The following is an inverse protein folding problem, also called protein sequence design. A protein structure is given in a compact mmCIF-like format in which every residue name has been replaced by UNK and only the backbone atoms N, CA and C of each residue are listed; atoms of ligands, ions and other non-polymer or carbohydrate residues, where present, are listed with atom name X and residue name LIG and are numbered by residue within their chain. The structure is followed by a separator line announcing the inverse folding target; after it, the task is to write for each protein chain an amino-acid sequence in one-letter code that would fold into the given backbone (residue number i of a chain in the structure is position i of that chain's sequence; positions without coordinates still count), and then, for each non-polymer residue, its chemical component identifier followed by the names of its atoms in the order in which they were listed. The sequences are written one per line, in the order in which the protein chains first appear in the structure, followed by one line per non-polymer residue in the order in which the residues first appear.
data_IF_719025573021
#
_entry.id   IF_719025573021
#
_cell.length_a   1.000
_cell.length_b   1.000
_cell.length_c   1.000
_cell.angle_alpha   90.00
_cell.angle_beta   90.00
_cell.angle_gamma   90.00
#
_symmetry.space_group_name_H-M   'P 1'
#
loop_
_entity.id
_entity.type
_entity.pdbx_description
1 polymer ?
#
# COMPACT_ATOMS: atom_id res chain seq x y z
N UNK A 1 -65.65 -1.32 22.39
CA UNK A 1 -64.48 -2.27 23.50
C UNK A 1 -64.40 -3.72 22.57
N UNK A 2 -63.28 -4.05 21.70
CA UNK A 2 -61.92 -3.23 22.09
C UNK A 2 -60.97 -3.53 20.41
N UNK A 3 -60.24 -3.00 19.75
CA UNK A 3 -59.31 -3.37 18.84
C UNK A 3 -58.35 -2.37 19.30
N UNK A 4 -57.22 -2.94 20.36
CA UNK A 4 -55.89 -2.28 20.05
C UNK A 4 -54.98 -3.29 20.97
N UNK A 5 -55.08 -4.88 20.19
CA UNK A 5 -54.09 -5.69 20.57
C UNK A 5 -52.99 -6.25 19.24
N UNK A 6 -53.42 -5.70 18.52
CA UNK A 6 -52.71 -6.15 16.93
C UNK A 6 -51.30 -5.36 16.65
N UNK A 7 -51.54 -4.11 17.36
CA UNK A 7 -50.67 -2.99 16.71
C UNK A 7 -48.96 -3.18 17.07
N UNK A 8 -48.54 -4.46 17.57
CA UNK A 8 -47.12 -4.52 18.24
C UNK A 8 -46.65 -5.52 18.12
N UNK A 9 -46.98 -6.30 16.43
CA UNK A 9 -45.63 -6.93 15.93
C UNK A 9 -45.03 -7.39 14.58
N UNK A 10 -45.43 -5.95 14.07
CA UNK A 10 -44.45 -5.87 12.96
C UNK A 10 -43.36 -4.70 13.01
N UNK A 11 -42.80 -4.52 13.76
CA UNK A 11 -41.31 -3.34 14.36
C UNK A 11 -39.98 -5.33 14.76
N UNK A 12 -40.02 -5.64 14.37
CA UNK A 12 -39.00 -6.76 13.94
C UNK A 12 -38.12 -6.52 13.06
N UNK A 13 -37.62 -5.52 12.90
CA UNK A 13 -36.28 -5.46 12.36
C UNK A 13 -35.64 -6.27 11.59
N UNK A 14 -35.48 -6.02 9.95
CA UNK A 14 -34.71 -6.19 9.07
C UNK A 14 -33.84 -4.86 9.40
N UNK A 15 -33.28 -4.97 10.33
CA UNK A 15 -31.82 -4.04 10.23
C UNK A 15 -31.31 -4.99 9.13
N UNK A 16 -31.27 -4.45 8.19
CA UNK A 16 -30.37 -4.57 6.55
C UNK A 16 -29.11 -3.76 7.53
N UNK A 17 -28.14 -4.58 7.89
CA UNK A 17 -27.08 -4.12 8.70
C UNK A 17 -26.43 -3.53 7.19
N UNK A 18 -26.03 -2.34 7.29
CA UNK A 18 -25.05 -1.71 6.22
C UNK A 18 -23.87 -2.59 6.35
N UNK A 19 -23.19 -2.73 5.50
CA UNK A 19 -22.34 -3.54 5.88
C UNK A 19 -20.90 -2.83 6.33
N UNK A 20 -20.52 -3.23 7.49
CA UNK A 20 -19.55 -2.39 7.88
C UNK A 20 -18.17 -2.31 6.85
N UNK A 21 -17.56 -0.89 7.10
CA UNK A 21 -16.12 -0.50 6.12
C UNK A 21 -15.40 -0.61 6.59
N UNK A 22 -14.32 -1.43 5.57
CA UNK A 22 -13.12 -1.39 5.96
C UNK A 22 -12.17 -0.42 4.92
N UNK A 23 -11.75 0.10 5.50
CA UNK A 23 -10.72 0.92 4.52
C UNK A 23 -9.04 1.13 4.91
N UNK A 24 -8.38 0.65 3.77
CA UNK A 24 -6.82 -0.36 3.88
C UNK A 24 -6.06 0.36 2.96
N UNK A 25 -5.23 0.56 3.55
CA UNK A 25 -3.89 1.38 2.98
C UNK A 25 -2.78 0.97 2.67
N UNK A 26 -2.07 -0.39 2.35
CA UNK A 26 -1.04 -0.95 2.03
C UNK A 26 0.00 0.06 0.98
N UNK A 27 0.15 0.98 0.71
CA UNK A 27 0.77 2.11 -0.12
C UNK A 27 1.65 2.92 0.73
N UNK A 28 3.11 2.58 1.40
CA UNK A 28 3.30 3.21 2.39
C UNK A 28 3.45 2.52 3.50
N UNK A 29 3.34 3.85 4.69
CA UNK A 29 2.87 3.05 5.61
C UNK A 29 1.19 2.47 6.15
N UNK A 30 1.41 0.90 6.39
CA UNK A 30 -0.07 0.72 6.14
C UNK A 30 -0.75 1.29 7.48
N UNK A 31 -2.23 1.65 6.99
CA UNK A 31 -3.05 2.06 8.18
C UNK A 31 -4.22 0.99 7.93
N UNK A 32 -4.82 0.98 8.80
CA UNK A 32 -6.38 -0.03 8.71
C UNK A 32 -7.37 0.60 9.28
N UNK A 33 -8.35 0.97 8.72
CA UNK A 33 -9.77 1.36 9.34
C UNK A 33 -11.03 0.63 9.59
N UNK A 34 -11.92 0.87 10.47
CA UNK A 34 -12.40 0.03 10.38
C UNK A 34 -13.87 0.83 11.02
N UNK A 35 -14.57 1.13 10.07
CA UNK A 35 -16.22 1.87 10.27
C UNK A 35 -15.64 3.31 10.44
N UNK A 36 -14.41 3.54 9.79
CA UNK A 36 -13.62 4.91 9.90
C UNK A 36 -12.75 5.05 11.22
N UNK A 37 -12.42 4.40 12.09
CA UNK A 37 -11.95 4.25 13.18
C UNK A 37 -10.79 3.48 12.41
N UNK A 38 -9.31 3.92 13.17
CA UNK A 38 -8.00 3.70 13.24
C UNK A 38 -8.08 2.04 14.16
N UNK A 39 -7.64 0.98 13.89
CA UNK A 39 -6.93 -0.02 14.12
C UNK A 39 -6.22 0.72 14.78
N UNK A 40 -6.04 0.20 16.78
CA UNK A 40 -5.07 0.66 17.63
C UNK A 40 -3.70 1.01 17.24
N UNK A 41 -3.05 1.68 17.56
CA UNK A 41 -1.51 2.04 16.87
C UNK A 41 -0.58 0.87 17.85
N UNK A 42 -1.26 -0.10 19.03
CA UNK A 42 -0.48 -0.44 19.89
C UNK A 42 -0.50 -2.19 19.00
N UNK A 43 -0.60 -2.36 17.82
CA UNK A 43 -1.02 -3.53 16.92
C UNK A 43 1.20 -4.37 16.74
N UNK A 44 1.05 -5.17 16.55
CA UNK A 44 2.20 -6.12 16.57
C UNK A 44 2.70 -6.19 15.09
N UNK A 45 3.79 -5.65 14.27
CA UNK A 45 4.10 -6.05 12.94
C UNK A 45 3.05 -6.92 12.71
N UNK A 46 3.59 -8.29 13.23
CA UNK A 46 3.41 -9.76 12.95
C UNK A 46 1.44 -9.56 13.06
N UNK A 47 0.74 -9.05 13.29
CA UNK A 47 -1.13 -8.76 13.28
C UNK A 47 -1.21 -8.31 12.13
N UNK A 48 0.13 -6.88 11.70
CA UNK A 48 -0.50 -6.30 10.81
C UNK A 48 -0.04 -7.01 9.41
N UNK A 49 0.75 -7.87 9.43
CA UNK A 49 1.37 -8.60 8.77
C UNK A 49 0.12 -9.40 8.26
N UNK A 50 -0.22 -10.25 9.16
CA UNK A 50 -1.25 -11.43 8.78
C UNK A 50 -2.87 -10.74 8.38
N UNK A 51 -2.82 -9.56 8.80
CA UNK A 51 -3.96 -9.05 8.66
C UNK A 51 -3.97 -8.39 6.96
N UNK A 52 -2.85 -7.98 6.70
CA UNK A 52 -2.92 -7.12 5.43
C UNK A 52 -3.04 -8.69 4.21
N UNK A 53 -2.06 -9.60 4.79
CA UNK A 53 -2.20 -10.76 4.38
C UNK A 53 -3.54 -11.54 3.74
N UNK A 54 -4.58 -11.39 4.86
CA UNK A 54 -5.76 -11.84 4.55
C UNK A 54 -6.73 -10.76 3.79
N UNK A 55 -6.72 -9.36 4.14
CA UNK A 55 -6.97 -8.45 2.85
C UNK A 55 -6.61 -8.64 1.65
N UNK A 56 -5.36 -8.98 1.31
CA UNK A 56 -4.73 -9.19 -0.30
C UNK A 56 -5.88 -10.71 -0.88
N UNK A 57 -5.89 -11.75 -0.08
CA UNK A 57 -6.55 -12.62 -0.13
C UNK A 57 -7.67 -12.87 0.79
N UNK A 58 -8.73 -12.79 0.72
CA UNK A 58 -10.06 -12.30 1.37
C UNK A 58 -10.86 -13.89 1.17
N UNK A 59 -10.41 -14.76 0.69
CA UNK A 59 -10.58 -16.33 0.69
C UNK A 59 -9.94 -17.16 1.76
N UNK A 60 -10.88 -17.94 2.29
CA UNK A 60 -10.30 -18.90 3.47
C UNK A 60 -9.11 -19.32 3.33
N UNK A 61 -8.10 -19.57 4.56
CA UNK A 61 -6.49 -19.84 4.67
C UNK A 61 -6.64 -20.95 5.68
N UNK A 62 -6.11 -22.10 5.41
CA UNK A 62 -5.90 -23.12 6.38
C UNK A 62 -4.59 -22.52 7.15
N UNK A 63 -5.13 -23.06 8.75
CA UNK A 63 -4.25 -22.73 9.82
C UNK A 63 -3.00 -22.78 9.77
N UNK A 64 -2.98 -24.02 8.89
CA UNK A 64 -1.63 -24.57 9.14
C UNK A 64 -0.31 -24.15 7.80
N UNK A 65 -1.17 -23.09 6.85
CA UNK A 65 -1.45 -22.68 6.02
C UNK A 65 -0.11 -20.98 6.43
N UNK A 66 -1.12 -20.47 7.36
CA UNK A 66 -0.85 -19.49 7.78
C UNK A 66 0.60 -19.55 8.57
N UNK A 67 0.33 -20.65 9.87
CA UNK A 67 1.60 -20.75 10.32
C UNK A 67 2.76 -20.79 9.54
N UNK A 68 2.85 -21.79 8.51
CA UNK A 68 4.19 -21.94 8.08
C UNK A 68 4.51 -20.38 6.88
N UNK A 69 3.37 -19.53 6.52
CA UNK A 69 3.68 -18.54 5.85
C UNK A 69 4.44 -16.94 7.06
N UNK A 70 3.86 -17.35 8.17
CA UNK A 70 4.86 -16.02 9.37
C UNK A 70 5.61 -16.73 10.22
N UNK A 71 5.67 -18.27 10.17
CA UNK A 71 6.63 -18.72 11.36
C UNK A 71 7.72 -19.75 10.57
N UNK A 72 9.01 -19.50 10.93
CA UNK A 72 10.06 -20.60 10.89
C UNK A 72 10.32 -20.98 12.52
N UNK A 73 9.58 -22.00 12.43
CA UNK A 73 9.54 -23.05 13.54
C UNK A 73 10.09 -24.40 13.19
N UNK A 74 11.03 -25.11 14.10
CA UNK A 74 11.09 -26.31 13.68
C UNK A 74 10.18 -27.48 13.65
N UNK A 75 9.41 -27.32 13.96
CA UNK A 75 7.81 -28.10 14.35
C UNK A 75 6.38 -27.72 13.36
N UNK A 76 5.78 -28.77 13.20
CA UNK A 76 4.30 -27.77 12.77
C UNK A 76 3.78 -28.41 14.51
N UNK A 77 3.61 -27.98 15.11
CA UNK A 77 3.18 -28.21 16.78
C UNK A 77 4.02 -26.55 16.83
N UNK A 78 5.19 -26.35 17.23
CA UNK A 78 5.15 -25.20 17.45
C UNK A 78 5.00 -23.77 16.33
N UNK A 79 5.06 -24.17 15.37
CA UNK A 79 3.92 -22.78 14.48
C UNK A 79 2.92 -22.64 14.55
N UNK A 80 2.28 -23.87 14.80
CA UNK A 80 0.59 -23.76 14.96
C UNK A 80 0.23 -23.16 16.97
N UNK A 81 0.68 -23.62 17.38
CA UNK A 81 0.67 -22.87 18.84
C UNK A 81 1.43 -21.75 18.59
N UNK A 82 1.75 -20.98 18.17
CA UNK A 82 2.29 -19.52 17.52
C UNK A 82 1.35 -19.04 16.89
N UNK A 83 1.18 -19.37 15.77
CA UNK A 83 -0.24 -19.13 15.15
C UNK A 83 -1.79 -18.40 15.77
N UNK A 84 -1.72 -19.81 17.13
CA UNK A 84 -2.64 -19.77 17.99
C UNK A 84 -2.99 -18.28 18.90
N UNK A 85 -1.62 -18.25 19.40
CA UNK A 85 -1.26 -16.87 20.30
C UNK A 85 -1.38 -15.57 19.49
N UNK A 86 -1.20 -15.96 18.01
CA UNK A 86 -1.12 -14.69 16.84
C UNK A 86 -2.66 -14.29 16.89
N UNK A 87 -3.55 -15.33 16.50
CA UNK A 87 -4.67 -15.32 15.95
C UNK A 87 -5.69 -14.78 17.32
N UNK A 88 -5.23 -14.90 18.48
CA UNK A 88 -5.46 -14.24 20.09
C UNK A 88 -5.92 -13.07 19.36
N UNK A 89 -4.41 -12.69 19.71
CA UNK A 89 -4.10 -10.72 19.56
C UNK A 89 -5.33 -10.31 18.03
N UNK A 90 -4.58 -11.03 16.82
CA UNK A 90 -5.63 -10.60 15.85
C UNK A 90 -7.32 -10.49 16.01
N UNK A 91 -7.75 -11.55 17.08
CA UNK A 91 -9.05 -11.70 17.29
C UNK A 91 -9.69 -10.22 18.33
N UNK A 92 -8.69 -9.92 19.06
CA UNK A 92 -9.25 -8.85 20.10
C UNK A 92 -8.56 -7.25 19.10
N UNK A 93 -8.14 -7.58 18.13
CA UNK A 93 -7.70 -5.72 17.66
C UNK A 93 -8.80 -5.59 16.51
N UNK A 94 -8.72 -6.69 15.64
CA UNK A 94 -9.43 -7.08 14.33
C UNK A 94 -11.28 -7.56 14.52
N UNK A 95 -11.53 -7.25 16.16
CA UNK A 95 -12.65 -7.88 16.12
C UNK A 95 -13.67 -9.34 15.07
N UNK A 96 -14.67 -8.87 14.91
CA UNK A 96 -15.44 -9.10 13.78
C UNK A 96 -15.22 -9.05 12.21
N UNK A 97 -14.19 -8.36 11.75
CA UNK A 97 -13.51 -8.32 10.80
C UNK A 97 -12.74 -9.37 10.65
N UNK A 98 -12.70 -10.99 10.79
CA UNK A 98 -12.46 -11.75 10.69
C UNK A 98 -13.05 -12.90 11.28
N UNK A 99 -12.66 -13.95 10.19
CA UNK A 99 -13.84 -15.08 11.14
C UNK A 99 -12.81 -16.26 11.15
N UNK A 100 -13.03 -16.48 12.73
CA UNK A 100 -11.75 -17.94 12.78
C UNK A 100 -12.63 -19.08 12.87
N UNK A 101 -12.19 -19.88 12.41
CA UNK A 101 -12.52 -21.59 12.51
C UNK A 101 -11.37 -22.44 13.51
N UNK A 102 -12.28 -22.96 13.69
CA UNK A 102 -11.15 -24.45 14.22
C UNK A 102 -9.94 -24.94 13.08
N UNK A 103 -10.07 -24.86 11.79
CA UNK A 103 -9.59 -25.27 10.71
C UNK A 103 -8.81 -23.97 9.68
N UNK A 104 -10.15 -22.92 9.56
CA UNK A 104 -9.55 -21.74 8.29
C UNK A 104 -9.77 -20.29 9.38
N UNK A 105 -8.78 -19.61 8.55
CA UNK A 105 -8.93 -18.18 8.77
C UNK A 105 -9.17 -17.40 7.43
N UNK A 106 -10.46 -15.91 7.53
CA UNK A 106 -10.77 -15.76 6.53
C UNK A 106 -11.03 -13.78 7.10
N UNK A 107 -11.27 -13.35 6.19
CA UNK A 107 -11.96 -12.01 6.34
C UNK A 107 -13.09 -12.25 6.39
N UNK A 108 -14.03 -11.69 6.93
CA UNK A 108 -15.49 -11.97 6.82
C UNK A 108 -16.43 -10.77 5.75
N UNK A 109 -16.98 -11.79 5.24
CA UNK A 109 -17.29 -11.22 3.74
C UNK A 109 -18.76 -10.59 4.30
N UNK A 110 -18.90 -9.95 5.42
CA UNK A 110 -20.13 -9.08 5.83
C UNK A 110 -19.40 -7.18 5.45
N UNK A 111 -17.63 -7.69 5.87
CA UNK A 111 -17.27 -6.22 5.67
C UNK A 111 -17.08 -5.92 4.24
N UNK A 112 -17.33 -4.72 3.98
CA UNK A 112 -16.46 -4.04 2.35
C UNK A 112 -15.62 -3.91 2.54
N UNK A 113 -14.59 -3.91 1.67
CA UNK A 113 -13.00 -3.66 1.20
C UNK A 113 -12.99 -2.92 0.55
N UNK A 114 -12.72 -1.51 1.28
CA UNK A 114 -11.70 -0.42 -0.19
C UNK A 114 -10.12 -0.39 0.20
N UNK A 115 -9.38 -0.96 -0.81
CA UNK A 115 -8.27 -1.36 -0.75
C UNK A 115 -7.45 -0.36 -1.38
N UNK A 116 -6.55 0.27 -1.04
CA UNK A 116 -5.44 1.27 -2.19
C UNK A 116 -4.80 0.33 -3.41
N UNK A 117 -4.37 -0.94 -3.05
CA UNK A 117 -3.65 -1.23 -4.02
C UNK A 117 -4.79 -2.32 -5.21
N UNK A 118 -5.58 -2.57 -4.97
CA UNK A 118 -6.82 -2.95 -5.90
C UNK A 118 -7.27 -1.69 -6.23
N UNK A 119 -7.70 -0.89 -5.32
CA UNK A 119 -8.52 0.33 -6.25
C UNK A 119 -7.30 1.59 -7.52
N UNK A 120 -6.14 1.18 -7.32
CA UNK A 120 -4.85 1.48 -7.88
C UNK A 120 -4.88 0.06 -9.55
N UNK A 121 -5.10 -0.87 -9.39
CA UNK A 121 -4.84 -2.01 -10.14
C UNK A 121 -6.04 -1.53 -11.32
N UNK A 122 -7.04 -1.30 -10.47
CA UNK A 122 -8.62 -1.12 -11.44
C UNK A 122 -9.00 -0.22 -12.13
N UNK A 123 -7.96 1.54 -11.81
CA UNK A 123 -8.47 2.95 -12.12
C UNK A 123 -7.00 2.58 -12.91
N UNK A 124 -5.84 2.40 -12.75
CA UNK A 124 -4.69 2.11 -13.69
C UNK A 124 -4.86 2.58 -15.32
N UNK A 125 -5.82 1.39 -15.48
CA UNK A 125 -6.02 1.42 -17.04
C UNK A 125 -6.90 2.30 -17.88
N UNK A 126 -7.74 3.35 -17.19
CA UNK A 126 -8.54 4.37 -17.22
C UNK A 126 -8.13 5.58 -17.10
N UNK A 127 -8.02 6.01 -15.72
CA UNK A 127 -7.73 7.03 -15.18
C UNK A 127 -6.47 6.88 -14.23
N UNK A 128 -5.26 6.72 -14.96
CA UNK A 128 -3.85 6.59 -14.36
C UNK A 128 -3.41 7.79 -13.53
N UNK A 129 -3.63 8.74 -14.12
CA UNK A 129 -2.94 10.25 -12.80
C UNK A 129 -3.61 10.45 -11.47
N UNK A 130 -4.73 9.59 -11.71
CA UNK A 130 -5.97 9.75 -10.25
C UNK A 130 -5.35 8.46 -9.60
N UNK A 131 -5.05 7.03 -9.89
CA UNK A 131 -4.50 6.05 -9.83
C UNK A 131 -3.21 6.05 -8.73
N UNK A 132 -2.15 7.03 -9.76
CA UNK A 132 -1.12 7.32 -8.60
C UNK A 132 -1.01 8.12 -7.91
N UNK A 133 -2.22 9.05 -7.16
CA UNK A 133 -2.37 9.40 -5.95
C UNK A 133 -2.56 8.26 -5.23
N UNK A 134 -2.95 7.28 -5.14
CA UNK A 134 -3.16 5.90 -4.09
C UNK A 134 -1.81 5.96 -3.83
N UNK A 135 -0.69 5.59 -4.94
CA UNK A 135 0.64 4.88 -4.63
C UNK A 135 1.50 5.83 -3.91
N UNK A 136 1.03 6.20 -2.81
CA UNK A 136 2.53 7.49 -1.77
C UNK A 136 3.65 6.67 -1.11
N UNK A 137 3.99 5.53 -1.16
CA UNK A 137 5.21 4.76 -0.77
C UNK A 137 4.64 3.09 -1.63
N UNK A 138 5.71 2.61 -0.96
CA UNK A 138 6.24 0.89 -1.18
C UNK A 138 5.03 0.29 -0.67
N UNK A 139 4.50 -0.83 -1.10
CA UNK A 139 3.58 -2.05 -0.38
C UNK A 139 4.50 -2.40 0.76
N UNK A 140 3.57 -2.32 1.79
CA UNK A 140 3.91 -2.61 3.16
C UNK A 140 5.17 -1.44 3.72
N UNK A 141 5.37 -0.77 3.55
CA UNK A 141 6.91 -0.22 3.80
C UNK A 141 7.63 -0.17 5.04
N UNK A 142 6.72 0.02 6.20
CA UNK A 142 6.88 0.06 7.25
C UNK A 142 6.78 -1.38 8.15
N UNK A 143 6.44 -2.73 7.54
CA UNK A 143 6.03 -3.53 8.48
C UNK A 143 7.69 -4.52 8.32
N UNK A 144 7.76 -4.30 10.10
CA UNK A 144 8.69 -5.82 9.79
C UNK A 144 8.87 -6.81 10.63
N UNK A 145 9.27 -7.61 9.78
CA UNK A 145 8.69 -9.49 9.99
C UNK A 145 9.50 -10.20 9.87
N UNK A 146 10.72 -9.56 10.30
CA UNK A 146 12.46 -10.80 9.69
C UNK A 146 11.87 -12.46 9.76
N UNK A 147 11.17 -12.73 10.82
CA UNK A 147 10.87 -14.15 10.80
C UNK A 147 10.30 -15.19 9.97
N UNK A 148 9.51 -13.93 9.06
CA UNK A 148 8.53 -14.47 8.23
C UNK A 148 8.56 -14.71 7.25
N UNK A 149 9.60 -15.77 6.58
CA UNK A 149 9.87 -16.19 5.47
C UNK A 149 9.05 -15.75 4.03
N UNK A 150 8.02 -16.49 4.16
CA UNK A 150 6.91 -17.00 3.23
C UNK A 150 6.20 -15.82 2.80
N UNK A 151 5.64 -15.21 4.41
CA UNK A 151 5.20 -13.46 4.31
C UNK A 151 6.04 -12.38 3.17
N UNK A 152 7.30 -12.38 3.55
CA UNK A 152 8.35 -11.52 3.38
C UNK A 152 8.70 -11.75 1.29
N UNK A 153 8.77 -13.18 1.52
CA UNK A 153 8.90 -13.12 -0.02
C UNK A 153 7.58 -12.81 -0.78
N UNK A 154 6.43 -12.62 -0.48
CA UNK A 154 4.95 -12.47 -1.07
C UNK A 154 5.19 -11.01 -0.83
N UNK A 155 5.49 -10.69 0.16
CA UNK A 155 5.11 -9.00 0.33
C UNK A 155 6.60 -8.06 -0.72
N UNK A 156 7.43 -8.52 -1.72
CA UNK A 156 8.81 -8.63 -2.21
C UNK A 156 8.09 -8.61 -3.74
N UNK A 157 7.58 -9.51 -3.59
CA UNK A 157 6.61 -9.82 -4.95
C UNK A 157 5.50 -8.82 -5.53
N UNK A 158 4.52 -8.29 -4.53
CA UNK A 158 3.48 -7.47 -4.35
C UNK A 158 3.94 -6.16 -4.70
N UNK A 159 5.52 -5.67 -3.94
CA UNK A 159 5.84 -4.53 -3.92
C UNK A 159 6.45 -4.58 -5.41
N UNK A 160 7.40 -5.23 -5.90
CA UNK A 160 7.64 -4.80 -7.24
C UNK A 160 6.91 -4.77 -8.20
N UNK A 161 5.62 -5.52 -8.39
CA UNK A 161 4.87 -5.57 -9.23
C UNK A 161 4.04 -3.88 -9.43
N UNK A 162 3.76 -3.65 -7.70
CA UNK A 162 2.96 -2.46 -7.70
C UNK A 162 4.05 -1.38 -8.32
N UNK A 163 5.38 -1.47 -7.94
CA UNK A 163 6.28 -0.41 -7.81
C UNK A 163 6.86 -0.39 -9.45
N UNK A 164 6.74 -1.37 -10.67
CA UNK A 164 6.72 -1.66 -11.86
C UNK A 164 5.99 -0.73 -12.68
N UNK A 165 4.56 -1.05 -12.64
CA UNK A 165 3.62 -0.50 -13.03
C UNK A 165 3.40 1.15 -12.68
N UNK A 166 3.82 1.77 -11.31
CA UNK A 166 3.37 2.90 -11.05
C UNK A 166 4.90 3.89 -11.85
N UNK A 167 6.22 3.38 -12.38
CA UNK A 167 7.44 3.64 -12.63
C UNK A 167 6.78 3.77 -14.70
N UNK A 168 6.15 2.52 -14.91
CA UNK A 168 6.02 2.60 -16.16
C UNK A 168 5.00 3.73 -16.78
N UNK A 169 3.58 3.41 -15.91
CA UNK A 169 2.83 4.66 -16.08
C UNK A 169 3.19 6.01 -15.58
N UNK A 170 4.11 6.59 -14.69
CA UNK A 170 4.59 7.40 -14.51
C UNK A 170 5.35 8.07 -15.87
N UNK A 171 6.35 7.32 -16.48
CA UNK A 171 7.39 7.57 -17.93
C UNK A 171 6.04 7.93 -18.66
N UNK A 172 5.01 6.79 -19.01
CA UNK A 172 4.17 7.80 -20.06
C UNK A 172 3.15 8.61 -19.83
N UNK A 173 2.91 9.10 -18.79
CA UNK A 173 2.51 10.18 -18.55
C UNK A 173 3.45 11.36 -18.84
N UNK A 174 4.86 11.49 -18.39
CA UNK A 174 5.72 12.77 -18.33
C UNK A 174 5.76 12.45 -20.30
N UNK A 175 6.07 11.59 -21.20
CA UNK A 175 6.00 11.82 -22.02
C UNK A 175 4.76 12.13 -22.95
N UNK A 176 3.88 11.91 -22.52
CA UNK A 176 2.71 12.46 -23.17
C UNK A 176 2.46 13.98 -23.21
N UNK A 177 2.68 14.15 -21.70
CA UNK A 177 2.61 15.66 -21.31
C UNK A 177 4.01 16.93 -21.84
N UNK A 178 5.26 16.11 -22.33
CA UNK A 178 6.21 16.60 -23.28
C UNK A 178 5.56 16.62 -24.77
N UNK A 179 5.37 15.62 -25.23
CA UNK A 179 5.21 15.40 -26.78
C UNK A 179 3.93 16.87 -26.95
N UNK A 180 2.98 16.72 -25.87
CA UNK A 180 1.64 18.15 -26.46
C UNK A 180 2.47 19.44 -25.78
N UNK A 181 3.93 19.48 -25.50
CA UNK A 181 4.33 20.65 -24.96
C UNK A 181 3.95 21.66 -23.53
N UNK A 182 3.47 20.49 -22.92
CA UNK A 182 2.55 20.68 -21.31
C UNK A 182 3.61 20.45 -20.33
N UNK A 183 4.53 20.82 -20.25
CA UNK A 183 6.11 20.59 -19.62
C UNK A 183 5.67 20.76 -18.34
N UNK A 184 4.80 21.88 -17.31
CA UNK A 184 4.11 22.32 -16.42
C UNK A 184 3.38 20.59 -15.70
N UNK A 185 2.61 19.99 -16.58
CA UNK A 185 1.99 19.27 -16.20
C UNK A 185 2.99 17.47 -15.68
N UNK A 186 3.70 17.72 -16.62
CA UNK A 186 4.99 16.44 -16.60
C UNK A 186 5.56 16.31 -14.71
N UNK A 187 5.91 17.42 -14.55
CA UNK A 187 6.33 18.04 -13.22
C UNK A 187 6.25 17.32 -12.39
N UNK A 188 4.57 17.09 -11.47
CA UNK A 188 4.70 16.04 -10.51
C UNK A 188 4.67 14.66 -10.71
N UNK A 189 4.72 13.97 -11.82
CA UNK A 189 4.67 13.03 -12.51
C UNK A 189 6.34 12.87 -12.29
N UNK A 190 7.15 13.34 -12.64
CA UNK A 190 8.57 13.40 -12.68
C UNK A 190 9.11 13.61 -10.96
N UNK A 191 8.47 14.59 -10.30
CA UNK A 191 8.93 14.43 -8.69
C UNK A 191 8.42 13.16 -8.30
N UNK A 192 7.42 12.60 -8.85
CA UNK A 192 7.12 10.72 -8.06
C UNK A 192 7.93 9.82 -8.71
N UNK A 193 8.44 9.95 -9.78
CA UNK A 193 9.79 9.53 -10.31
C UNK A 193 10.57 9.13 -9.31
N UNK A 194 11.27 10.71 -8.74
CA UNK A 194 12.04 10.40 -8.30
C UNK A 194 12.02 10.54 -6.83
N UNK A 195 11.03 10.25 -6.63
CA UNK A 195 10.96 9.88 -4.94
C UNK A 195 10.47 8.12 -4.90
N UNK A 196 10.36 7.46 -5.82
CA UNK A 196 10.07 6.12 -6.01
C UNK A 196 11.82 6.09 -6.09
N UNK A 197 12.44 6.48 -7.40
CA UNK A 197 13.76 5.90 -7.46
C UNK A 197 15.01 6.72 -7.25
N UNK A 198 15.05 7.72 -5.89
CA UNK A 198 16.36 8.84 -5.54
C UNK A 198 17.55 8.89 -6.40
N UNK A 199 18.12 7.48 -6.60
CA UNK A 199 19.20 6.68 -6.63
C UNK A 199 18.93 7.31 -8.13
N UNK A 200 18.58 7.15 -9.17
CA UNK A 200 18.39 7.28 -10.48
C UNK A 200 18.45 8.52 -11.26
N UNK A 201 20.05 8.82 -11.00
CA UNK A 201 20.12 10.03 -11.84
C UNK A 201 19.48 10.46 -13.30
N UNK A 202 19.27 9.65 -14.07
CA UNK A 202 18.51 9.78 -14.89
C UNK A 202 17.06 10.92 -15.04
N UNK A 203 16.34 9.93 -13.61
CA UNK A 203 15.24 10.99 -13.27
C UNK A 203 15.32 12.48 -12.53
N UNK A 204 16.26 12.62 -11.98
CA UNK A 204 16.52 13.72 -11.25
C UNK A 204 17.23 15.02 -12.89
N UNK A 205 17.91 13.98 -13.78
CA UNK A 205 18.23 15.21 -14.45
C UNK A 205 16.71 15.68 -15.66
N UNK A 206 15.79 14.48 -15.70
CA UNK A 206 14.49 15.04 -16.55
C UNK A 206 13.87 15.74 -15.90
N UNK A 207 13.59 15.98 -14.21
CA UNK A 207 13.28 16.91 -13.55
C UNK A 207 14.24 18.29 -13.79
N UNK A 208 14.98 18.35 -13.88
CA UNK A 208 16.02 19.56 -13.74
C UNK A 208 15.78 19.80 -15.08
N UNK A 209 15.24 19.37 -16.32
CA UNK A 209 15.17 20.14 -17.33
C UNK A 209 14.00 20.21 -17.57
N UNK A 210 12.87 19.37 -16.93
CA UNK A 210 11.26 19.76 -17.10
C UNK A 210 11.21 21.41 -16.31
N UNK A 211 11.94 21.25 -14.68
CA UNK A 211 11.93 23.31 -14.31
C UNK A 211 12.68 24.18 -15.45
N UNK A 212 13.74 23.22 -16.13
CA UNK A 212 14.52 24.39 -16.83
C UNK A 212 13.02 25.09 -18.04
N UNK A 213 12.78 24.29 -18.44
CA UNK A 213 11.62 24.75 -19.86
C UNK A 213 10.63 25.18 -19.24
N UNK A 214 10.04 25.15 -18.11
CA UNK A 214 9.40 26.04 -17.64
C UNK A 214 9.73 27.72 -16.41
N UNK A 215 10.95 27.83 -16.66
CA UNK A 215 11.50 28.73 -16.11
C UNK A 215 11.50 28.97 -14.68
N UNK A 216 11.43 27.24 -14.19
CA UNK A 216 11.70 27.29 -12.52
C UNK A 216 13.10 27.17 -12.01
N UNK A 217 14.06 28.20 -12.55
CA UNK A 217 15.47 27.58 -12.17
C UNK A 217 16.05 27.32 -11.00
N UNK A 218 15.44 28.19 -9.73
CA UNK A 218 15.56 27.77 -8.66
C UNK A 218 15.38 26.36 -8.13
N UNK A 219 14.50 26.04 -8.52
CA UNK A 219 14.14 24.47 -8.21
C UNK A 219 14.76 23.40 -9.00
N UNK A 220 15.31 23.75 -10.62
CA UNK A 220 16.45 23.30 -11.01
C UNK A 220 18.01 23.06 -10.29
N UNK A 221 18.10 24.21 -9.82
CA UNK A 221 19.43 24.58 -9.18
C UNK A 221 19.35 23.39 -7.57
N UNK A 222 18.23 23.41 -7.10
CA UNK A 222 18.05 22.57 -5.74
C UNK A 222 17.90 21.14 -6.11
N UNK A 223 17.58 20.65 -6.90
CA UNK A 223 16.92 19.50 -7.67
C UNK A 223 18.62 19.01 -7.78
N UNK A 224 19.42 19.65 -8.63
CA UNK A 224 21.09 18.91 -8.91
C UNK A 224 21.46 19.19 -7.60
N UNK A 225 21.62 20.03 -7.09
CA UNK A 225 21.92 19.48 -5.26
C UNK A 225 21.72 18.42 -4.83
N UNK A 226 19.88 18.26 -4.46
CA UNK A 226 19.51 16.68 -3.94
C UNK A 226 20.04 15.24 -4.49
N UNK A 227 20.07 15.36 -5.82
CA UNK A 227 20.91 14.64 -6.52
C UNK A 227 22.09 14.16 -6.22
N UNK A 228 22.98 15.35 -5.94
CA UNK A 228 24.41 15.31 -5.75
C UNK A 228 24.40 14.20 -4.50
N UNK A 229 23.88 15.29 -3.11
CA UNK A 229 23.48 14.66 -1.75
C UNK A 229 23.54 13.59 -1.79
N UNK A 230 22.39 12.59 -2.11
CA UNK A 230 21.77 11.38 -2.46
C UNK A 230 22.75 10.81 -3.14
N UNK A 231 23.84 10.97 -3.97
CA UNK A 231 24.29 10.14 -4.74
C UNK A 231 25.69 9.95 -4.09
N UNK A 232 26.22 11.05 -3.26
CA UNK A 232 27.65 11.44 -2.75
C UNK A 232 27.12 10.13 -1.70
N UNK A 233 26.11 10.28 -0.41
CA UNK A 233 25.95 9.83 0.53
C UNK A 233 25.90 8.11 0.14
N UNK A 234 25.01 8.14 -0.90
CA UNK A 234 24.61 6.47 -1.05
C UNK A 234 25.89 5.44 -1.58
N UNK A 235 26.70 5.92 -2.85
CA UNK A 235 27.45 5.09 -3.47
C UNK A 235 28.76 5.98 -3.50
N UNK A 236 29.49 7.05 -2.89
CA UNK A 236 30.49 8.41 -2.83
C UNK A 236 31.17 8.02 -4.06
N UNK A 237 30.49 8.45 -4.90
CA UNK A 237 30.59 8.84 -6.30
C UNK A 237 29.92 10.27 -7.04
N UNK A 238 30.94 11.14 -7.44
CA UNK A 238 29.76 12.25 -8.64
C UNK A 238 29.18 12.12 -9.35
N UNK A 239 28.33 13.26 -9.32
CA UNK A 239 27.53 13.00 -10.68
C UNK A 239 27.87 12.80 -12.04
N UNK A 240 27.07 11.79 -12.67
CA UNK A 240 27.16 11.70 -13.81
C UNK A 240 27.65 13.40 -15.06
N UNK A 241 28.65 13.37 -15.83
CA UNK A 241 28.89 14.27 -16.14
C UNK A 241 27.56 15.11 -16.94
N UNK A 242 26.81 14.32 -17.76
CA UNK A 242 25.41 15.00 -18.53
C UNK A 242 24.14 15.18 -17.38
N UNK A 243 24.57 15.06 -16.12
CA UNK A 243 23.18 15.71 -14.93
C UNK A 243 24.28 17.12 -14.79
N UNK A 244 25.56 16.71 -14.56
CA UNK A 244 26.31 18.20 -13.71
C UNK A 244 26.50 19.13 -14.92
N UNK A 245 26.10 19.13 -16.05
CA UNK A 245 26.33 19.96 -16.71
C UNK A 245 25.06 20.83 -17.33
N UNK A 246 24.16 20.31 -16.78
CA UNK A 246 22.67 21.19 -16.74
C UNK A 246 22.43 22.87 -16.73
N UNK A 247 23.27 23.14 -15.42
CA UNK A 247 22.93 24.82 -14.85
C UNK A 247 24.89 25.46 -15.07
N UNK A 248 25.32 24.41 -15.89
CA UNK A 248 26.81 24.99 -16.10
C UNK A 248 26.70 26.02 -17.32
#
# INVERSE_FOLDING_TARGET
MQPLEQAQLIEQSEMVETPANLEIHLFGAPSFRINGQSLSESTSHKVDALFAYLICHPYPHLRDGLASLLFNAQSRSQANNNLRVLLSRLRRVCKDTIVITRQTVRLNPMYQVWLDTAVFQQTLPTQPEQALKLYRGDFLETIQVQEAKGFLEWAVLEREQHRLKALETLLQLIEQHEASGQFQKAIPFAQQLVSIEPHHQGWHRRLIQLYLQTGQQQQAAAQLEACRQIIQETFSQPLHPATQSLLD
#
